data_IF_282144206105
#
_entry.id   IF_282144206105
#
_cell.length_a   1.000
_cell.length_b   1.000
_cell.length_c   1.000
_cell.angle_alpha   90.00
_cell.angle_beta   90.00
_cell.angle_gamma   90.00
#
_symmetry.space_group_name_H-M   'P 1'
#
loop_
_entity.id
_entity.type
_entity.pdbx_description
1 polymer ?
#
# COMPACT_ATOMS: atom_id res chain seq x y z
N UNK A 1 -17.62 64.71 26.57
CA UNK A 1 -18.72 64.42 25.75
C UNK A 1 -19.75 65.38 24.46
N UNK A 2 -20.25 65.00 23.99
CA UNK A 2 -20.60 63.20 22.88
C UNK A 2 -19.79 63.40 21.46
N UNK A 3 -20.24 62.47 20.65
CA UNK A 3 -20.95 61.34 20.64
C UNK A 3 -19.90 60.43 20.18
N UNK A 4 -20.15 59.32 19.92
CA UNK A 4 -20.79 58.01 19.31
C UNK A 4 -21.12 57.99 18.11
N UNK A 5 -20.18 56.99 17.29
CA UNK A 5 -20.85 56.16 16.32
C UNK A 5 -20.20 54.94 15.58
N UNK A 6 -21.44 54.04 16.76
CA UNK A 6 -20.68 52.30 16.55
C UNK A 6 -21.61 51.68 14.65
N UNK A 7 -20.64 51.29 13.84
CA UNK A 7 -20.72 50.48 12.85
C UNK A 7 -22.23 49.38 13.20
N UNK A 8 -22.93 49.58 12.26
CA UNK A 8 -24.72 48.71 12.83
C UNK A 8 -23.77 47.56 11.73
N UNK A 9 -23.53 46.38 11.73
CA UNK A 9 -23.34 45.49 11.17
C UNK A 9 -24.83 44.56 11.04
N UNK A 10 -25.30 45.03 9.89
CA UNK A 10 -26.80 44.54 9.95
C UNK A 10 -26.48 43.20 9.17
N UNK A 11 -27.14 41.97 9.99
CA UNK A 11 -27.12 40.56 10.38
C UNK A 11 -28.21 40.11 8.83
N UNK A 12 -28.91 40.52 8.45
CA UNK A 12 -30.20 40.51 7.23
C UNK A 12 -29.29 40.40 5.92
N UNK A 13 -28.10 40.75 5.69
CA UNK A 13 -27.48 41.13 4.04
C UNK A 13 -26.84 39.72 3.86
N UNK A 14 -26.18 38.92 5.16
CA UNK A 14 -25.55 38.01 4.43
C UNK A 14 -26.28 37.31 4.43
N UNK A 15 -27.07 36.82 5.14
CA UNK A 15 -28.12 35.97 4.90
C UNK A 15 -28.76 35.82 3.34
N UNK A 16 -28.92 37.16 2.11
CA UNK A 16 -29.59 37.00 1.25
C UNK A 16 -28.14 36.93 0.47
N UNK A 17 -27.18 36.83 0.44
CA UNK A 17 -25.84 36.01 -0.31
C UNK A 17 -25.72 34.55 -0.33
N UNK A 18 -25.80 34.35 1.44
CA UNK A 18 -25.68 32.52 1.42
C UNK A 18 -26.72 31.77 0.35
N UNK A 19 -27.83 32.72 0.58
CA UNK A 19 -29.33 31.44 -0.11
C UNK A 19 -28.69 31.69 -1.25
N UNK A 20 -27.96 32.85 -2.27
CA UNK A 20 -27.59 33.39 -3.73
C UNK A 20 -26.36 32.26 -3.69
N UNK A 21 -25.75 31.99 -2.84
CA UNK A 21 -24.92 31.11 -3.53
C UNK A 21 -25.30 29.61 -3.50
N UNK A 22 -25.95 28.78 -2.67
CA UNK A 22 -26.55 27.52 -2.59
C UNK A 22 -27.18 27.35 -3.50
N UNK A 23 -27.77 28.78 -4.03
CA UNK A 23 -29.25 28.42 -5.64
C UNK A 23 -28.07 28.44 -6.58
N UNK A 24 -26.69 29.06 -6.80
CA UNK A 24 -25.52 28.62 -7.58
C UNK A 24 -25.18 27.63 -8.20
N UNK A 25 -24.78 27.27 -6.90
CA UNK A 25 -23.64 25.62 -6.88
C UNK A 25 -24.70 24.47 -6.93
N UNK A 26 -26.15 24.30 -6.70
CA UNK A 26 -27.23 23.42 -6.77
C UNK A 26 -27.83 23.18 -8.43
N UNK A 27 -27.17 24.35 -8.99
CA UNK A 27 -27.47 24.84 -10.46
C UNK A 27 -26.22 24.24 -11.55
N UNK A 28 -25.39 24.23 -10.93
CA UNK A 28 -23.88 23.78 -11.49
C UNK A 28 -23.85 21.73 -11.31
N UNK A 29 -24.40 21.77 -9.94
CA UNK A 29 -24.45 20.53 -9.87
C UNK A 29 -25.25 19.76 -10.64
N UNK A 30 -26.70 20.37 -10.99
CA UNK A 30 -27.58 19.77 -12.15
C UNK A 30 -26.66 19.96 -13.70
N UNK A 31 -25.86 21.26 -13.85
CA UNK A 31 -26.00 20.96 -15.19
C UNK A 31 -24.84 19.72 -15.64
N UNK A 32 -23.81 19.95 -14.47
CA UNK A 32 -22.74 18.80 -14.86
C UNK A 32 -23.41 17.39 -14.63
N UNK A 33 -24.50 17.04 -13.73
CA UNK A 33 -24.92 15.76 -13.93
C UNK A 33 -25.68 15.47 -15.00
N UNK A 34 -26.07 16.65 -16.16
CA UNK A 34 -26.63 16.53 -17.79
C UNK A 34 -25.27 15.81 -18.27
N UNK A 35 -23.83 16.58 -18.09
CA UNK A 35 -23.02 16.28 -18.99
C UNK A 35 -22.13 15.67 -19.04
N UNK A 36 -22.51 14.52 -17.83
CA UNK A 36 -21.75 13.32 -17.56
C UNK A 36 -22.86 12.36 -18.39
N UNK A 37 -23.99 12.34 -18.19
CA UNK A 37 -24.62 11.40 -18.79
C UNK A 37 -25.12 11.09 -21.07
N UNK A 38 -24.23 13.24 -21.06
CA UNK A 38 -24.26 12.57 -22.76
C UNK A 38 -22.66 11.76 -22.82
N UNK A 39 -21.88 11.98 -22.19
CA UNK A 39 -20.32 11.38 -22.43
C UNK A 39 -20.72 9.81 -22.69
N UNK A 40 -21.52 9.13 -21.52
CA UNK A 40 -21.43 7.36 -21.55
C UNK A 40 -22.30 7.27 -23.01
N UNK A 41 -23.13 7.97 -23.49
CA UNK A 41 -23.88 7.29 -24.81
C UNK A 41 -23.31 7.41 -26.04
N UNK A 42 -22.19 8.07 -26.26
CA UNK A 42 -21.30 8.57 -27.40
C UNK A 42 -20.31 7.54 -27.14
N UNK A 43 -19.61 6.88 -26.50
CA UNK A 43 -18.78 6.17 -26.40
C UNK A 43 -19.20 4.85 -26.55
N UNK A 44 -20.75 4.30 -26.21
CA UNK A 44 -21.70 3.06 -26.70
C UNK A 44 -21.42 2.79 -28.04
N UNK A 45 -20.88 4.10 -29.04
CA UNK A 45 -21.68 3.48 -30.28
C UNK A 45 -20.19 3.87 -31.46
N UNK A 46 -18.95 3.78 -31.07
CA UNK A 46 -17.71 3.91 -31.60
C UNK A 46 -17.41 2.22 -32.06
N UNK A 47 -17.45 1.74 -31.09
CA UNK A 47 -16.98 0.50 -30.66
C UNK A 47 -17.32 -0.96 -32.11
N UNK A 48 -18.36 -0.59 -32.86
CA UNK A 48 -18.56 -1.21 -33.62
C UNK A 48 -18.65 -1.31 -35.45
N UNK A 49 -17.33 -0.75 -35.38
CA UNK A 49 -17.57 -0.24 -36.86
C UNK A 49 -16.05 -0.76 -37.44
N UNK A 50 -15.26 -2.10 -36.62
CA UNK A 50 -14.03 -2.01 -37.39
C UNK A 50 -13.82 -3.39 -37.81
N UNK A 51 -14.63 -4.13 -38.42
CA UNK A 51 -13.86 -5.61 -38.82
C UNK A 51 -13.96 -6.09 -40.60
N UNK A 52 -13.49 -7.03 -41.19
CA UNK A 52 -13.44 -6.77 -42.69
C UNK A 52 -12.02 -5.91 -43.59
N UNK A 53 -11.31 -7.07 -44.08
CA UNK A 53 -11.06 -7.50 -45.06
C UNK A 53 -10.85 -6.44 -46.17
N UNK A 54 -9.99 -6.46 -47.64
CA UNK A 54 -8.89 -7.56 -47.67
C UNK A 54 -8.70 -6.93 -49.31
N UNK A 55 -7.63 -6.42 -49.85
CA UNK A 55 -7.64 -6.91 -51.26
C UNK A 55 -6.00 -6.77 -51.54
N UNK A 56 -4.85 -7.70 -52.59
CA UNK A 56 -3.82 -7.61 -52.67
C UNK A 56 -3.41 -6.59 -53.60
N UNK A 57 -1.86 -6.63 -53.64
CA UNK A 57 -1.17 -6.37 -55.03
C UNK A 57 -0.12 -7.34 -54.84
N UNK A 58 1.19 -8.13 -55.69
CA UNK A 58 1.80 -8.62 -55.58
C UNK A 58 2.72 -8.54 -57.09
N UNK A 59 4.21 -8.13 -56.39
CA UNK A 59 5.09 -8.49 -57.68
C UNK A 59 6.34 -9.58 -57.27
N UNK A 60 7.51 -10.50 -57.47
CA UNK A 60 7.99 -11.48 -57.48
C UNK A 60 9.50 -10.40 -57.45
N UNK A 61 11.28 -10.63 -56.85
CA UNK A 61 11.47 -11.90 -57.05
C UNK A 61 12.88 -11.92 -56.46
N UNK A 62 13.19 -13.33 -56.00
CA UNK A 62 14.47 -13.89 -56.32
C UNK A 62 15.75 -13.18 -55.40
N UNK A 63 16.73 -13.72 -55.21
CA UNK A 63 17.13 -14.56 -54.13
C UNK A 63 18.29 -14.49 -52.99
N UNK A 64 18.20 -15.65 -52.02
CA UNK A 64 18.82 -17.05 -52.20
C UNK A 64 19.14 -17.66 -50.76
N UNK A 65 19.40 -18.93 -51.17
CA UNK A 65 19.11 -19.49 -49.84
C UNK A 65 20.84 -20.31 -48.82
N UNK A 66 20.31 -20.42 -47.32
CA UNK A 66 21.17 -21.19 -46.48
C UNK A 66 20.84 -20.96 -45.22
N UNK A 67 20.05 -21.49 -44.47
CA UNK A 67 20.59 -22.84 -44.09
C UNK A 67 21.96 -23.33 -43.46
N UNK A 68 22.26 -23.69 -41.68
CA UNK A 68 21.24 -24.06 -40.99
C UNK A 68 21.64 -24.83 -39.59
N UNK A 69 21.93 -23.96 -38.54
CA UNK A 69 22.19 -25.05 -37.64
C UNK A 69 21.49 -24.15 -36.54
N UNK A 70 20.40 -24.91 -35.79
CA UNK A 70 20.71 -25.80 -34.09
C UNK A 70 21.23 -25.36 -32.84
N UNK A 71 20.45 -25.31 -32.07
CA UNK A 71 20.39 -24.57 -31.07
C UNK A 71 21.36 -24.94 -29.96
N UNK A 72 22.13 -24.38 -29.01
CA UNK A 72 22.00 -24.78 -27.78
C UNK A 72 20.85 -24.10 -27.19
N UNK A 73 19.96 -25.25 -26.55
CA UNK A 73 19.48 -24.64 -25.42
C UNK A 73 20.02 -24.19 -24.15
N UNK A 74 20.43 -22.96 -23.91
CA UNK A 74 21.12 -22.74 -22.63
C UNK A 74 19.97 -22.91 -21.29
N UNK A 75 20.62 -24.03 -20.80
CA UNK A 75 20.28 -24.20 -19.43
C UNK A 75 20.30 -23.45 -18.83
N UNK A 76 19.81 -22.33 -18.65
CA UNK A 76 20.29 -21.22 -17.39
C UNK A 76 19.61 -21.73 -16.22
N UNK A 77 20.33 -22.46 -15.52
CA UNK A 77 19.98 -22.98 -13.96
C UNK A 77 18.91 -21.26 -13.14
N UNK A 78 17.45 -21.60 -13.23
CA UNK A 78 17.34 -20.49 -12.49
C UNK A 78 17.29 -21.01 -11.03
N UNK A 79 18.20 -20.55 -10.57
CA UNK A 79 17.96 -20.11 -9.08
C UNK A 79 17.00 -19.43 -8.63
N UNK A 80 16.11 -19.89 -7.50
CA UNK A 80 14.57 -19.21 -7.18
C UNK A 80 15.47 -17.89 -6.25
N UNK A 81 15.24 -16.76 -7.80
CA UNK A 81 15.85 -15.58 -7.36
C UNK A 81 15.03 -14.61 -6.76
N UNK A 82 15.49 -14.43 -5.75
CA UNK A 82 15.09 -13.72 -3.99
C UNK A 82 13.94 -12.47 -4.89
N UNK A 83 12.75 -12.64 -4.54
CA UNK A 83 11.81 -11.51 -4.80
C UNK A 83 12.55 -10.29 -4.95
N UNK A 84 12.66 -9.75 -3.77
CA UNK A 84 12.89 -8.50 -3.68
C UNK A 84 14.65 -8.58 -4.36
N UNK A 85 15.33 -9.17 -4.63
CA UNK A 85 16.75 -8.92 -5.48
C UNK A 85 15.80 -8.88 -7.24
N UNK A 86 14.95 -9.26 -7.59
CA UNK A 86 14.03 -9.42 -8.85
C UNK A 86 13.60 -7.90 -8.87
N UNK A 87 12.54 -7.44 -7.61
CA UNK A 87 11.84 -6.46 -7.78
C UNK A 87 13.36 -5.08 -7.62
N UNK A 88 14.18 -5.52 -6.85
CA UNK A 88 15.50 -4.59 -6.94
C UNK A 88 15.88 -4.37 -8.36
N UNK A 89 15.73 -5.32 -9.39
CA UNK A 89 16.54 -4.87 -10.81
C UNK A 89 15.77 -4.37 -11.42
N UNK A 90 14.07 -5.09 -11.35
CA UNK A 90 13.24 -3.95 -12.44
C UNK A 90 13.57 -2.59 -11.97
N UNK A 91 13.22 -2.36 -10.48
CA UNK A 91 13.58 -1.05 -9.86
C UNK A 91 14.57 -0.21 -10.99
N UNK A 92 15.57 -0.99 -11.20
CA UNK A 92 16.96 -0.17 -11.92
C UNK A 92 16.60 -0.03 -13.28
N UNK A 93 16.04 -1.21 -14.23
CA UNK A 93 15.68 -0.95 -15.78
C UNK A 93 14.35 0.16 -16.02
N UNK A 94 13.41 0.20 -15.10
CA UNK A 94 12.47 1.17 -15.11
C UNK A 94 12.49 2.94 -15.66
N UNK A 95 12.38 3.15 -15.82
CA UNK A 95 12.30 4.95 -16.28
C UNK A 95 12.04 5.52 -14.81
N UNK A 96 13.00 6.55 -14.97
CA UNK A 96 12.69 7.88 -13.72
C UNK A 96 12.73 7.34 -12.50
N UNK A 97 12.97 8.67 -12.01
CA UNK A 97 13.34 8.87 -10.34
C UNK A 97 12.64 8.36 -9.54
N UNK A 98 12.82 7.94 -8.26
CA UNK A 98 11.60 8.11 -7.25
C UNK A 98 11.77 9.22 -6.47
N UNK A 99 10.41 9.98 -6.29
CA UNK A 99 10.47 10.89 -5.44
C UNK A 99 9.23 10.57 -4.18
N UNK A 100 9.11 11.32 -2.56
CA UNK A 100 8.17 11.53 -2.21
C UNK A 100 7.15 12.90 -2.02
N UNK A 101 6.20 12.40 -1.64
CA UNK A 101 4.98 13.36 -1.89
C UNK A 101 4.15 13.81 -0.34
N UNK A 102 4.32 14.42 0.50
CA UNK A 102 3.34 14.63 1.37
C UNK A 102 2.27 14.82 1.28
N UNK A 103 1.26 14.01 1.54
CA UNK A 103 -0.45 14.61 1.29
C UNK A 103 -1.07 14.37 3.04
N UNK A 104 -2.48 15.12 3.27
CA UNK A 104 -3.26 14.81 4.04
C UNK A 104 -3.18 13.40 4.61
N UNK A 105 -3.15 13.10 5.67
CA UNK A 105 -3.24 12.01 6.51
C UNK A 105 -4.99 10.99 6.52
N UNK A 106 -5.14 9.96 5.56
CA UNK A 106 -6.21 9.55 5.21
C UNK A 106 -6.92 9.70 3.96
N UNK A 107 -5.96 10.69 3.10
CA UNK A 107 -6.29 11.42 2.05
C UNK A 107 -5.46 10.28 0.65
N UNK A 108 -4.11 9.87 1.46
CA UNK A 108 -3.27 8.97 0.38
C UNK A 108 -4.03 8.16 -0.28
N UNK A 109 -4.72 6.98 -0.70
CA UNK A 109 -5.36 6.41 -1.47
C UNK A 109 -6.68 7.51 -2.57
N UNK A 110 -6.98 8.74 -2.09
CA UNK A 110 -7.72 9.53 -2.88
C UNK A 110 -6.63 10.59 -3.96
N UNK A 111 -5.45 11.06 -3.23
CA UNK A 111 -4.15 11.35 -4.09
C UNK A 111 -4.14 10.40 -5.01
N UNK A 112 -3.66 9.36 -4.81
CA UNK A 112 -3.14 8.04 -5.84
C UNK A 112 -4.09 8.59 -7.37
N UNK A 113 -5.43 7.93 -6.89
CA UNK A 113 -6.50 7.83 -7.97
C UNK A 113 -5.94 8.98 -8.72
N UNK A 114 -6.70 10.72 -7.68
CA UNK A 114 -5.95 11.54 -8.08
C UNK A 114 -5.30 12.33 -9.12
N UNK A 115 -3.54 11.78 -8.64
CA UNK A 115 -2.69 11.62 -9.68
C UNK A 115 -2.53 10.48 -10.53
N UNK A 116 -3.08 9.44 -10.76
CA UNK A 116 -3.56 8.36 -11.66
C UNK A 116 -4.37 9.32 -13.11
N UNK A 117 -5.44 9.66 -12.62
CA UNK A 117 -6.53 10.60 -13.59
C UNK A 117 -5.83 11.99 -13.82
N UNK A 118 -5.26 12.49 -13.00
CA UNK A 118 -4.14 13.63 -13.47
C UNK A 118 -3.44 13.82 -14.33
N UNK A 119 -2.81 12.50 -14.46
CA UNK A 119 -1.54 12.20 -15.27
C UNK A 119 -2.00 11.57 -16.65
N UNK A 120 -3.13 11.03 -17.12
CA UNK A 120 -3.70 10.86 -17.83
C UNK A 120 -4.60 12.50 -18.95
N UNK A 121 -5.46 12.88 -17.99
CA UNK A 121 -6.02 14.04 -17.98
C UNK A 121 -5.23 14.99 -18.71
N UNK A 122 -3.55 15.35 -17.74
CA UNK A 122 -2.86 16.45 -18.51
C UNK A 122 -1.60 15.98 -19.87
N UNK A 123 -1.70 14.67 -19.98
CA UNK A 123 -0.97 13.79 -20.77
C UNK A 123 0.60 14.04 -20.65
N UNK A 124 0.75 13.90 -19.57
CA UNK A 124 2.00 14.01 -18.99
C UNK A 124 2.30 12.08 -18.20
N UNK A 125 1.78 11.14 -18.68
CA UNK A 125 2.11 10.09 -18.70
C UNK A 125 3.74 9.76 -19.10
N UNK A 126 4.51 10.01 -20.30
CA UNK A 126 5.57 10.18 -20.77
C UNK A 126 6.71 10.45 -19.16
N UNK A 127 6.16 11.15 -18.22
CA UNK A 127 7.20 11.86 -17.47
C UNK A 127 6.83 11.10 -16.18
N UNK A 128 5.33 10.67 -15.38
CA UNK A 128 5.17 10.42 -14.15
C UNK A 128 4.52 8.54 -14.72
N UNK A 129 5.45 8.06 -14.34
CA UNK A 129 5.25 6.36 -14.78
C UNK A 129 4.36 5.59 -13.83
N UNK A 130 4.70 5.85 -12.42
CA UNK A 130 3.59 5.23 -11.65
C UNK A 130 3.30 6.01 -9.94
N UNK A 131 2.70 5.72 -9.56
CA UNK A 131 2.12 6.28 -7.84
C UNK A 131 1.91 5.35 -6.95
N UNK A 132 2.78 5.20 -5.95
CA UNK A 132 1.96 4.19 -4.47
C UNK A 132 1.88 4.69 -3.50
N UNK A 133 1.09 3.90 -2.53
CA UNK A 133 0.75 4.61 -1.14
C UNK A 133 1.66 3.53 -0.39
N UNK A 134 2.70 3.66 0.73
CA UNK A 134 3.08 2.41 0.81
C UNK A 134 2.00 1.59 2.27
N UNK A 135 1.87 0.54 2.17
CA UNK A 135 0.91 0.05 2.56
C UNK A 135 1.31 -1.45 3.11
N UNK A 136 1.41 -1.99 4.54
CA UNK A 136 1.68 -3.38 4.60
C UNK A 136 0.33 -4.57 4.79
N UNK A 137 0.29 -5.55 5.06
CA UNK A 137 -0.86 -6.30 5.16
C UNK A 137 -1.07 -6.95 6.06
N UNK A 138 -1.69 -6.76 7.24
CA UNK A 138 -1.98 -7.06 8.48
C UNK A 138 -2.78 -8.22 8.57
N UNK A 139 -2.79 -9.11 9.19
CA UNK A 139 -3.73 -10.03 9.75
C UNK A 139 -4.32 -9.60 10.98
N UNK A 140 -5.92 -8.93 11.13
CA UNK A 140 -5.95 -8.59 12.15
C UNK A 140 -7.24 -9.55 12.92
N UNK A 141 -7.24 -9.53 13.72
CA UNK A 141 -8.03 -11.02 14.19
C UNK A 141 -9.43 -10.37 14.87
N UNK A 142 -10.30 -9.90 14.28
CA UNK A 142 -11.75 -9.43 14.47
C UNK A 142 -12.60 -10.42 14.74
N UNK A 143 -13.22 -10.25 15.98
CA UNK A 143 -14.47 -11.16 16.28
C UNK A 143 -14.21 -12.70 16.14
N UNK A 144 -12.84 -13.38 16.35
CA UNK A 144 -12.20 -14.40 16.33
C UNK A 144 -11.58 -15.16 14.39
N UNK A 145 -12.29 -14.12 13.35
CA UNK A 145 -12.00 -14.43 12.23
C UNK A 145 -10.45 -13.76 12.07
N UNK A 146 -9.25 -14.36 11.40
CA UNK A 146 -8.08 -13.41 10.69
C UNK A 146 -9.04 -12.58 9.63
N UNK A 147 -8.66 -11.75 9.59
CA UNK A 147 -9.33 -10.40 8.24
C UNK A 147 -7.51 -9.81 8.07
N UNK A 148 -7.43 -9.92 6.55
CA UNK A 148 -6.61 -9.14 6.14
C UNK A 148 -6.80 -7.92 6.01
N UNK A 149 -6.08 -7.04 6.39
CA UNK A 149 -5.90 -5.49 6.85
C UNK A 149 -5.29 -4.64 6.00
N UNK A 150 -4.81 -3.94 5.53
CA UNK A 150 -4.11 -2.71 4.69
C UNK A 150 -4.19 -1.94 5.47
N UNK A 151 -2.33 -1.79 6.42
CA UNK A 151 -2.21 -0.39 7.15
C UNK A 151 -1.63 0.45 6.79
N UNK A 152 -1.60 1.66 6.49
CA UNK A 152 -0.28 2.63 5.92
C UNK A 152 1.09 2.89 6.68
N UNK A 153 1.79 2.23 6.33
CA UNK A 153 2.88 2.35 7.07
C UNK A 153 3.40 3.90 6.96
N UNK A 154 3.44 4.52 6.34
CA UNK A 154 3.64 5.88 6.10
C UNK A 154 2.31 6.70 6.31
N UNK A 155 1.34 7.19 7.07
CA UNK A 155 0.46 8.15 7.00
C UNK A 155 0.89 9.64 6.70
N UNK A 156 0.01 9.89 5.26
CA UNK A 156 0.20 11.00 4.87
C UNK A 156 1.35 11.26 4.37
N UNK A 157 2.45 10.18 3.32
CA UNK A 157 3.22 9.57 2.76
C UNK A 157 2.64 9.07 1.26
N UNK A 158 3.58 9.28 0.32
CA UNK A 158 3.12 8.91 -1.16
C UNK A 158 4.54 8.53 -2.10
N UNK A 159 4.79 7.82 -2.60
CA UNK A 159 5.81 7.16 -3.69
C UNK A 159 5.76 7.82 -4.90
N UNK A 160 6.36 8.18 -5.37
CA UNK A 160 6.29 8.69 -7.47
C UNK A 160 7.39 8.23 -7.75
N UNK A 161 7.18 7.71 -9.21
CA UNK A 161 8.67 7.76 -10.18
C UNK A 161 8.12 8.77 -11.25
N UNK A 162 9.16 9.42 -11.37
CA UNK A 162 8.76 10.45 -12.56
C UNK A 162 10.44 10.86 -12.56
N UNK A 163 10.47 11.75 -14.19
CA UNK A 163 11.41 12.16 -14.46
C UNK A 163 10.93 13.74 -13.80
N UNK A 164 11.67 14.69 -13.26
CA UNK A 164 11.63 15.86 -12.67
C UNK A 164 11.53 17.16 -13.80
N UNK A 165 10.60 17.27 -14.63
CA UNK A 165 10.52 18.62 -15.39
C UNK A 165 9.36 19.35 -14.70
N UNK A 166 9.00 21.09 -15.44
CA UNK A 166 8.07 21.62 -14.65
C UNK A 166 6.62 21.59 -15.08
N UNK A 167 6.19 20.43 -16.03
CA UNK A 167 5.02 20.03 -16.09
C UNK A 167 4.91 18.58 -15.22
N UNK A 168 5.48 18.14 -15.39
CA UNK A 168 4.89 17.10 -14.31
C UNK A 168 5.00 17.10 -12.26
N UNK A 169 6.06 18.21 -12.11
CA UNK A 169 6.07 18.93 -10.90
C UNK A 169 5.11 19.55 -10.58
N UNK A 170 4.43 20.93 -11.76
CA UNK A 170 2.88 21.03 -11.64
C UNK A 170 1.91 20.19 -11.47
N UNK A 171 1.98 19.16 -12.48
CA UNK A 171 0.98 18.37 -11.82
C UNK A 171 0.75 17.90 -10.73
N UNK A 172 1.54 17.15 -9.96
CA UNK A 172 1.62 16.90 -8.75
C UNK A 172 1.36 17.72 -7.99
N UNK A 173 2.16 18.82 -8.11
CA UNK A 173 1.73 20.14 -6.87
C UNK A 173 0.51 20.68 -6.92
N UNK A 174 -0.28 20.96 -8.14
CA UNK A 174 -1.49 20.96 -8.42
C UNK A 174 -3.10 19.58 -8.09
N UNK A 175 -2.32 18.94 -7.60
CA UNK A 175 -3.45 17.78 -7.45
C UNK A 175 -3.97 18.31 -5.95
N UNK A 176 -5.29 17.82 -5.92
CA UNK A 176 -5.82 18.10 -4.86
C UNK A 176 -5.77 17.24 -3.54
N UNK A 177 -5.11 17.73 -2.03
CA UNK A 177 -4.93 16.59 -1.55
C UNK A 177 -3.32 16.52 -1.40
N UNK A 178 -2.25 17.29 -2.25
CA UNK A 178 -1.10 17.05 -1.89
C UNK A 178 -0.41 18.36 -1.19
N UNK A 179 0.23 18.18 0.02
CA UNK A 179 0.80 19.65 0.25
C UNK A 179 1.95 20.24 -0.15
N UNK A 180 2.67 18.97 -0.65
CA UNK A 180 4.01 19.06 -1.38
C UNK A 180 4.85 18.13 -1.22
N UNK A 181 6.32 18.22 -2.06
CA UNK A 181 7.09 17.33 -1.92
C UNK A 181 8.01 17.31 -1.00
N UNK A 182 8.28 16.33 -0.68
CA UNK A 182 9.81 15.98 0.59
C UNK A 182 11.18 16.46 -0.47
N UNK A 183 11.55 17.29 0.30
CA UNK A 183 13.05 17.71 0.08
C UNK A 183 13.53 19.01 0.66
N UNK A 184 14.52 19.93 -0.46
CA UNK A 184 15.01 21.09 -0.20
C UNK A 184 13.84 22.07 -1.10
N UNK A 185 13.95 23.44 -0.40
CA UNK A 185 12.56 23.82 -0.89
C UNK A 185 11.88 24.95 -1.90
N UNK A 186 13.33 24.39 -3.07
CA UNK A 186 12.84 24.71 -4.37
C UNK A 186 13.31 23.43 -5.59
N UNK A 187 13.61 22.07 -4.54
CA UNK A 187 13.45 20.88 -5.28
C UNK A 187 13.56 19.44 -4.72
N UNK A 188 12.75 18.53 -4.85
CA UNK A 188 12.62 17.46 -4.23
C UNK A 188 13.92 16.91 -4.21
N UNK A 189 14.40 15.84 -3.66
CA UNK A 189 15.51 14.51 -3.76
C UNK A 189 14.48 13.44 -3.74
N UNK A 190 15.55 12.78 -5.04
CA UNK A 190 15.15 11.76 -5.22
C UNK A 190 15.88 10.72 -3.82
N UNK A 191 14.78 9.30 -4.22
CA UNK A 191 15.30 8.14 -3.06
C UNK A 191 16.13 7.41 -3.62
N UNK A 192 17.03 6.86 -3.14
CA UNK A 192 17.93 5.62 -3.41
C UNK A 192 17.03 4.50 -3.44
N UNK A 193 16.88 3.47 -4.47
CA UNK A 193 16.18 2.44 -4.37
C UNK A 193 15.96 1.64 -3.30
N UNK A 194 17.23 1.56 -2.68
CA UNK A 194 17.56 0.81 -1.42
C UNK A 194 15.68 1.73 -0.09
N UNK A 195 15.80 2.35 0.06
CA UNK A 195 14.99 3.03 0.68
C UNK A 195 13.04 2.91 -0.06
N UNK A 196 12.95 3.20 -1.31
CA UNK A 196 11.67 2.65 -2.12
C UNK A 196 11.14 1.38 -1.69
N UNK A 197 12.84 0.18 -1.94
CA UNK A 197 12.39 -1.05 -1.34
C UNK A 197 11.97 -1.50 0.15
N UNK A 198 12.26 -0.18 1.00
CA UNK A 198 12.45 -0.80 1.86
C UNK A 198 10.89 0.23 2.82
N UNK A 199 10.10 0.88 1.40
CA UNK A 199 8.99 1.22 2.05
C UNK A 199 7.76 0.50 1.22
N UNK A 200 8.01 -0.80 0.04
CA UNK A 200 7.26 -0.99 -0.74
C UNK A 200 7.05 -2.40 -0.56
N UNK A 201 8.19 -2.92 0.08
CA UNK A 201 8.17 -4.04 0.03
C UNK A 201 9.01 -3.97 1.71
N UNK A 202 8.08 -3.83 2.87
CA UNK A 202 8.49 -4.26 3.94
C UNK A 202 9.14 -5.61 4.24
N UNK A 203 10.00 -5.90 4.55
CA UNK A 203 10.45 -7.23 4.44
C UNK A 203 9.51 -7.79 5.29
N UNK A 204 9.39 -8.95 5.00
CA UNK A 204 8.49 -9.78 5.61
C UNK A 204 9.51 -10.96 5.73
N UNK A 205 9.76 -10.82 7.59
CA UNK A 205 10.75 -11.06 8.18
C UNK A 205 11.89 -11.68 7.05
N UNK A 206 13.22 -11.11 7.97
CA UNK A 206 14.70 -11.67 7.73
C UNK A 206 14.75 -12.57 8.25
N UNK A 207 14.25 -14.01 8.16
CA UNK A 207 13.75 -15.04 8.44
C UNK A 207 13.98 -16.60 7.92
N UNK A 208 14.40 -16.17 6.60
CA UNK A 208 14.18 -17.08 5.76
C UNK A 208 15.40 -17.00 4.22
N UNK A 209 16.98 -16.67 4.82
CA UNK A 209 17.91 -16.19 3.91
C UNK A 209 19.47 -16.43 4.51
N UNK A 210 19.24 -16.73 6.32
CA UNK A 210 20.67 -16.96 6.45
C UNK A 210 20.89 -17.90 7.98
N UNK A 211 20.57 -19.06 6.85
CA UNK A 211 20.53 -20.18 8.06
C UNK A 211 20.77 -21.65 7.05
N UNK A 212 21.68 -21.99 6.78
CA UNK A 212 22.11 -23.09 6.23
C UNK A 212 22.90 -24.09 7.46
N UNK A 213 21.86 -24.81 7.72
CA UNK A 213 22.39 -26.34 7.67
C UNK A 213 22.49 -27.39 6.71
N UNK A 214 23.92 -27.79 6.11
CA UNK A 214 23.86 -28.43 5.18
C UNK A 214 23.42 -30.03 5.82
N UNK A 215 23.35 -31.23 4.90
CA UNK A 215 22.64 -32.28 4.67
C UNK A 215 21.85 -33.20 6.10
N UNK A 216 21.06 -33.63 5.67
CA UNK A 216 19.69 -34.90 6.67
C UNK A 216 18.81 -35.36 6.31
N UNK A 217 17.98 -35.34 4.77
CA UNK A 217 17.46 -36.78 4.38
C UNK A 217 15.94 -36.35 5.23
N UNK A 218 15.49 -37.38 3.91
CA UNK A 218 14.11 -38.05 3.98
C UNK A 218 12.59 -37.79 4.45
N UNK A 219 11.50 -37.74 4.51
CA UNK A 219 10.00 -37.86 3.82
C UNK A 219 8.99 -37.19 4.82
N UNK A 220 8.17 -37.01 4.18
CA UNK A 220 6.63 -36.55 4.55
C UNK A 220 5.83 -36.08 5.93
N UNK A 221 4.97 -35.07 5.58
CA UNK A 221 4.29 -34.59 6.55
C UNK A 221 3.64 -33.53 6.16
N UNK A 222 2.63 -33.56 5.32
CA UNK A 222 1.72 -32.35 5.38
C UNK A 222 1.00 -31.71 6.53
N UNK A 223 1.30 -30.55 6.91
CA UNK A 223 0.56 -29.27 7.85
C UNK A 223 0.35 -28.16 7.30
N UNK A 224 -0.61 -27.23 7.52
CA UNK A 224 -0.95 -26.07 7.17
C UNK A 224 -0.10 -25.03 7.87
N UNK A 225 0.12 -23.94 7.41
CA UNK A 225 1.15 -22.60 7.64
C UNK A 225 0.32 -21.78 8.70
N UNK A 226 0.83 -22.51 9.99
CA UNK A 226 0.40 -21.46 11.20
C UNK A 226 1.23 -19.68 11.14
N UNK A 227 0.89 -18.96 11.24
CA UNK A 227 1.75 -17.43 11.39
C UNK A 227 2.48 -18.21 13.09
N UNK A 228 3.70 -17.80 12.66
CA UNK A 228 4.28 -17.66 13.66
C UNK A 228 4.45 -16.51 14.21
N UNK A 229 3.61 -16.39 15.32
CA UNK A 229 3.53 -15.20 16.08
C UNK A 229 4.68 -14.77 17.12
N UNK A 230 5.57 -14.28 16.64
CA UNK A 230 6.86 -13.78 17.51
C UNK A 230 6.16 -13.45 18.36
N UNK A 231 6.53 -14.08 19.92
CA UNK A 231 5.74 -13.36 21.16
C UNK A 231 6.83 -13.62 22.43
N UNK A 232 7.40 -11.96 22.34
CA UNK A 232 8.58 -12.62 23.42
C UNK A 232 8.42 -12.66 25.00
N UNK A 233 8.02 -13.80 25.58
CA UNK A 233 7.87 -14.21 26.72
C UNK A 233 9.04 -15.32 26.87
N UNK A 234 9.84 -14.63 27.93
CA UNK A 234 10.65 -15.41 28.80
C UNK A 234 9.96 -16.79 29.50
N UNK A 235 10.90 -17.33 30.37
CA UNK A 235 10.44 -18.34 31.22
C UNK A 235 11.14 -17.50 32.45
N UNK A 236 10.09 -17.53 33.73
CA UNK A 236 10.08 -16.57 34.75
C UNK A 236 9.63 -15.40 34.68
N UNK A 237 9.21 -14.60 33.79
CA UNK A 237 8.46 -13.32 33.38
C UNK A 237 7.02 -13.52 34.02
N UNK A 238 7.04 -12.36 34.81
CA UNK A 238 5.70 -11.92 35.17
C UNK A 238 4.50 -11.26 34.69
N UNK A 239 3.05 -12.38 34.55
CA UNK A 239 2.21 -11.84 33.60
C UNK A 239 0.90 -11.75 33.96
N UNK A 240 0.15 -10.91 34.08
CA UNK A 240 -1.59 -10.95 34.06
C UNK A 240 -2.24 -11.73 33.10
N UNK A 241 -3.51 -12.37 33.90
CA UNK A 241 -4.39 -13.28 32.66
C UNK A 241 -5.20 -12.71 32.49
N UNK A 242 -5.55 -12.75 31.44
CA UNK A 242 -6.52 -12.12 30.70
C UNK A 242 -7.68 -12.38 30.39
N UNK A 243 -7.93 -13.36 30.25
CA UNK A 243 -8.86 -14.41 29.71
C UNK A 243 -9.12 -15.63 30.75
N UNK A 244 -10.33 -15.88 30.39
CA UNK A 244 -10.54 -17.59 31.70
C UNK A 244 -10.87 -17.27 32.96
N UNK A 245 -11.35 -18.34 33.26
CA UNK A 245 -11.83 -17.86 35.24
C UNK A 245 -10.55 -17.43 36.24
N UNK A 246 -9.33 -17.29 35.30
CA UNK A 246 -8.49 -17.10 36.31
C UNK A 246 -7.94 -15.47 35.87
N UNK A 247 -8.55 -14.77 35.20
CA UNK A 247 -8.82 -13.19 34.45
C UNK A 247 -8.30 -12.06 35.81
N UNK A 248 -7.54 -11.50 35.26
CA UNK A 248 -7.31 -10.36 36.27
C UNK A 248 -6.01 -11.01 37.66
N UNK A 249 -5.83 -12.06 37.47
CA UNK A 249 -5.08 -12.96 38.63
C UNK A 249 -3.16 -12.01 37.92
N UNK A 250 -2.48 -12.28 38.54
CA UNK A 250 -1.25 -12.29 38.12
C UNK A 250 -0.09 -13.90 38.37
N UNK A 251 0.44 -14.37 37.26
CA UNK A 251 1.07 -15.35 37.34
C UNK A 251 2.60 -15.38 36.57
N UNK A 252 3.29 -15.94 36.83
CA UNK A 252 4.79 -16.53 36.39
C UNK A 252 4.72 -17.88 35.20
N UNK A 253 5.37 -17.04 34.11
CA UNK A 253 5.93 -17.95 33.39
C UNK A 253 6.67 -19.57 33.71
N UNK A 254 6.13 -20.59 33.91
CA UNK A 254 6.94 -21.56 34.39
C UNK A 254 7.85 -22.30 33.15
N UNK A 255 6.75 -22.91 31.88
CA UNK A 255 7.54 -23.22 30.93
C UNK A 255 6.78 -22.31 29.25
N UNK A 256 7.48 -22.45 28.10
CA UNK A 256 6.75 -22.06 27.09
C UNK A 256 6.85 -23.07 26.02
N UNK A 257 6.04 -23.39 25.49
CA UNK A 257 5.58 -24.64 24.58
C UNK A 257 5.27 -23.84 23.30
N UNK A 258 6.11 -23.27 22.30
CA UNK A 258 5.95 -22.44 21.24
C UNK A 258 5.22 -23.54 20.31
N UNK A 259 5.89 -24.21 19.79
CA UNK A 259 4.93 -25.49 18.81
C UNK A 259 3.31 -25.76 19.25
N UNK A 260 3.31 -25.53 20.03
CA UNK A 260 1.64 -25.45 20.77
C UNK A 260 0.78 -24.29 20.66
N UNK A 261 1.76 -23.62 20.83
CA UNK A 261 1.15 -22.03 21.36
C UNK A 261 0.52 -22.18 22.60
N UNK A 262 1.54 -22.51 23.46
CA UNK A 262 0.66 -22.94 24.80
C UNK A 262 1.77 -22.46 26.03
N UNK A 263 1.69 -21.79 27.03
CA UNK A 263 2.19 -21.38 28.20
C UNK A 263 1.68 -22.16 29.58
N UNK A 264 2.36 -22.71 30.24
CA UNK A 264 2.58 -23.44 31.71
C UNK A 264 2.77 -21.79 32.33
N UNK A 265 1.94 -21.38 33.25
CA UNK A 265 2.08 -20.36 34.26
C UNK A 265 1.65 -20.71 35.69
N UNK A 266 2.12 -20.18 36.24
CA UNK A 266 2.26 -20.32 37.98
C UNK A 266 1.38 -18.96 38.54
N UNK A 267 -0.07 -19.81 38.32
CA UNK A 267 -1.23 -18.82 38.89
C UNK A 267 -1.17 -18.61 40.70
N UNK A 268 -0.76 -17.07 41.15
CA UNK A 268 -0.77 -16.93 42.23
C UNK A 268 -1.97 -16.35 43.32
N UNK A 269 -2.99 -17.60 43.96
CA UNK A 269 -3.64 -18.04 44.50
C UNK A 269 -3.66 -18.10 45.77
N UNK A 270 -4.28 -17.43 46.89
CA UNK A 270 -4.18 -16.86 48.38
C UNK A 270 -2.83 -17.66 48.55
N UNK A 271 -1.65 -16.81 48.17
CA UNK A 271 -0.42 -17.30 48.36
C UNK A 271 0.08 -19.17 48.29
N UNK A 272 -0.35 -19.11 47.05
CA UNK A 272 -0.07 -20.54 46.89
C UNK A 272 0.11 -20.76 45.12
N UNK A 273 1.06 -21.10 44.40
CA UNK A 273 1.39 -21.01 42.97
C UNK A 273 0.48 -22.48 42.75
N UNK A 274 -0.13 -22.28 41.53
CA UNK A 274 -0.86 -23.29 41.14
C UNK A 274 -0.79 -23.09 39.66
N UNK A 275 -0.21 -24.19 39.24
CA UNK A 275 0.05 -24.83 37.34
C UNK A 275 -0.98 -24.44 36.66
N UNK A 276 -1.00 -23.95 35.14
CA UNK A 276 -2.42 -24.04 34.73
C UNK A 276 -1.51 -23.58 33.36
N UNK A 277 -2.46 -24.58 32.56
CA UNK A 277 -1.75 -24.19 31.05
C UNK A 277 -2.71 -22.76 30.16
N UNK A 278 -2.50 -21.79 30.02
CA UNK A 278 -3.04 -20.90 28.86
C UNK A 278 -2.42 -20.75 27.65
N UNK A 279 -3.22 -20.16 26.82
CA UNK A 279 -2.76 -19.72 25.35
C UNK A 279 -1.94 -18.71 25.35
N UNK A 280 -0.77 -18.32 24.63
CA UNK A 280 -0.73 -16.61 24.30
C UNK A 280 -1.25 -15.48 24.09
N UNK A 281 -2.61 -15.82 23.53
CA UNK A 281 -3.78 -14.99 23.38
C UNK A 281 -4.27 -14.30 25.15
N UNK A 282 -4.11 -15.14 26.03
CA UNK A 282 -4.74 -15.02 27.68
C UNK A 282 -4.08 -14.52 28.36
N UNK A 283 -2.95 -14.44 28.08
CA UNK A 283 -1.87 -13.34 29.07
C UNK A 283 -1.40 -12.15 28.39
N UNK A 284 -1.27 -11.42 29.23
CA UNK A 284 -0.46 -9.96 28.79
C UNK A 284 0.72 -9.87 30.09
N UNK A 285 1.84 -9.02 29.13
CA UNK A 285 3.14 -8.75 30.19
C UNK A 285 3.03 -7.78 31.11
N UNK A 286 3.08 -7.62 32.01
CA UNK A 286 3.11 -6.40 33.18
C UNK A 286 4.63 -5.77 33.21
#
# INVERSE_FOLDING_TARGET
MPFVSTPHNDATDVAAYDAQVEATEQGLEAEQAAQDRATDEAIAADVAAATGEDDSDADETAVDETAGDEAPAADIDAEPVDPVAEFKAALRRAPGDWYVIHSYAGYENKVKANLETRVQNLDVGDYIFQVEVPTEEVTEIKNGQRKQVNRKVLPGYILVRMELNDESWGAVRNTPGVTGFVGATSRPSPLTINEVVKFLMPQEDKKKASATPAAGGDTTGETATKPVIEVDFEVGESVTVMDGPFATLPASISEVNAEQQKLKVLVSIFGRETPVELGFTQVAKI
#
